data_IF_612467794014
#
_entry.id   IF_612467794014
#
_cell.length_a   1.000
_cell.length_b   1.000
_cell.length_c   1.000
_cell.angle_alpha   90.00
_cell.angle_beta   90.00
_cell.angle_gamma   90.00
#
_symmetry.space_group_name_H-M   'P 1'
#
loop_
_entity.id
_entity.type
_entity.pdbx_description
1 polymer ?
#
# COMPACT_ATOMS: atom_id res chain seq x y z
N UNK A 1 4.87 -13.98 -20.81
CA UNK A 1 4.47 -12.51 -20.02
C UNK A 1 4.78 -13.21 -18.80
N UNK A 2 6.51 -13.09 -18.33
CA UNK A 2 6.81 -13.31 -17.10
C UNK A 2 6.93 -12.49 -16.39
N UNK A 3 6.59 -13.02 -15.03
CA UNK A 3 7.09 -11.89 -14.46
C UNK A 3 8.54 -11.87 -13.47
N UNK A 4 8.73 -10.58 -14.09
CA UNK A 4 10.92 -10.23 -13.39
C UNK A 4 10.52 -10.11 -12.03
N UNK A 5 10.13 -8.71 -11.86
CA UNK A 5 9.78 -8.34 -10.71
C UNK A 5 8.74 -8.28 -9.50
N UNK A 6 8.31 -8.85 -8.61
CA UNK A 6 7.67 -9.64 -7.96
C UNK A 6 6.88 -8.33 -6.90
N UNK A 7 6.61 -7.13 -7.63
CA UNK A 7 5.85 -5.70 -6.86
C UNK A 7 5.27 -5.62 -5.94
N UNK A 8 4.10 -6.69 -5.76
CA UNK A 8 3.61 -6.94 -4.58
C UNK A 8 3.95 -7.48 -3.64
N UNK A 9 4.64 -8.71 -3.56
CA UNK A 9 5.30 -9.09 -2.77
C UNK A 9 6.07 -8.29 -2.15
N UNK A 10 7.16 -7.26 -2.72
CA UNK A 10 7.93 -6.32 -2.24
C UNK A 10 7.40 -5.41 -1.47
N UNK A 11 5.82 -4.78 -1.80
CA UNK A 11 5.26 -4.02 -1.56
C UNK A 11 4.81 -4.70 0.27
N UNK A 12 4.40 -5.65 0.49
CA UNK A 12 4.04 -6.38 1.28
C UNK A 12 4.82 -6.03 2.33
N UNK A 13 6.29 -6.64 1.90
CA UNK A 13 7.43 -6.95 3.12
C UNK A 13 8.00 -5.33 3.35
N UNK A 14 8.02 -4.72 2.24
CA UNK A 14 8.26 -3.16 3.14
C UNK A 14 6.96 -2.77 4.08
N UNK A 15 5.61 -3.30 3.64
CA UNK A 15 4.59 -3.44 4.89
C UNK A 15 4.70 -3.45 5.97
N UNK A 16 5.49 -4.90 6.46
CA UNK A 16 5.28 -5.60 7.33
C UNK A 16 6.91 -5.22 8.42
N UNK A 17 7.86 -5.47 7.33
CA UNK A 17 9.41 -5.84 7.76
C UNK A 17 9.62 -4.59 9.06
N UNK A 18 10.58 -4.87 9.82
CA UNK A 18 10.93 -3.53 10.83
C UNK A 18 12.58 -3.36 10.29
N UNK A 19 13.00 -2.40 10.77
CA UNK A 19 14.63 -1.72 9.62
C UNK A 19 15.53 -2.70 9.67
N UNK A 20 15.63 -3.48 10.89
CA UNK A 20 16.86 -4.47 11.35
C UNK A 20 16.33 -5.53 9.67
N UNK A 21 14.82 -6.26 9.79
CA UNK A 21 14.47 -6.95 8.81
C UNK A 21 14.90 -6.65 7.14
N UNK A 22 14.67 -5.25 7.10
CA UNK A 22 14.77 -4.66 5.68
C UNK A 22 16.15 -4.58 5.05
N UNK A 23 17.07 -4.71 5.96
CA UNK A 23 18.59 -5.00 5.24
C UNK A 23 18.81 -5.78 4.59
N UNK A 24 18.03 -7.40 4.99
CA UNK A 24 18.49 -8.56 4.31
C UNK A 24 17.60 -8.39 2.92
N UNK A 25 16.96 -7.47 2.38
CA UNK A 25 15.94 -7.35 1.10
C UNK A 25 16.38 -6.48 0.46
N UNK A 26 17.32 -5.14 0.98
CA UNK A 26 17.28 -3.91 0.02
C UNK A 26 18.20 -4.10 -1.41
N UNK A 27 18.70 -5.42 -1.76
CA UNK A 27 19.33 -5.58 -3.14
C UNK A 27 17.61 -5.35 -3.95
N UNK A 28 17.07 -6.24 -3.21
CA UNK A 28 15.61 -6.45 -3.85
C UNK A 28 14.33 -5.29 -4.20
N UNK A 29 14.67 -3.90 -3.43
CA UNK A 29 14.03 -2.92 -3.45
C UNK A 29 14.46 -1.86 -4.17
N UNK A 30 16.02 -2.04 -4.47
CA UNK A 30 16.63 -1.24 -5.64
C UNK A 30 16.12 -0.97 -7.04
N UNK A 31 15.21 -2.35 -7.15
CA UNK A 31 14.87 -2.45 -8.26
C UNK A 31 13.99 -1.71 -8.86
N UNK A 32 12.96 -1.37 -7.93
CA UNK A 32 11.43 -0.60 -8.24
C UNK A 32 11.69 1.08 -6.65
N UNK A 33 10.85 1.53 -7.48
CA UNK A 33 10.60 3.39 -6.89
C UNK A 33 9.38 2.47 -5.97
N UNK A 34 9.47 2.90 -4.53
CA UNK A 34 8.99 3.22 -3.74
C UNK A 34 8.61 4.07 -2.25
N UNK A 35 7.79 4.11 -1.74
CA UNK A 35 7.39 5.07 -0.46
C UNK A 35 6.89 4.14 0.44
N UNK A 36 7.26 4.15 1.87
CA UNK A 36 6.70 3.92 3.13
C UNK A 36 5.98 4.86 4.01
N UNK A 37 4.67 4.36 4.87
CA UNK A 37 4.10 5.45 5.71
C UNK A 37 3.55 5.03 6.68
N UNK A 38 3.10 5.75 7.80
CA UNK A 38 2.06 5.24 8.71
C UNK A 38 0.74 5.91 8.73
N UNK A 39 -0.22 5.31 9.06
CA UNK A 39 -1.67 5.93 9.03
C UNK A 39 -2.61 5.42 9.85
N UNK A 40 -2.88 5.99 10.90
CA UNK A 40 -4.27 5.50 12.06
C UNK A 40 -5.33 6.35 12.45
N UNK A 41 -6.70 5.73 12.17
CA UNK A 41 -7.78 6.57 11.69
C UNK A 41 -8.95 5.83 11.99
N UNK A 42 -10.02 5.99 12.40
CA UNK A 42 -11.62 5.62 12.35
C UNK A 42 -12.24 5.98 10.88
N UNK A 43 -11.49 7.14 10.21
CA UNK A 43 -11.99 7.65 8.76
C UNK A 43 -11.04 7.14 7.96
N UNK A 44 -11.85 5.91 6.69
CA UNK A 44 -10.68 5.63 5.76
C UNK A 44 -10.03 6.66 4.48
N UNK A 45 -10.81 7.65 4.96
CA UNK A 45 -10.87 8.73 3.94
C UNK A 45 -9.20 9.24 4.19
N UNK A 46 -9.13 9.29 5.55
CA UNK A 46 -7.44 10.12 6.28
C UNK A 46 -6.64 8.55 5.75
N UNK A 47 -6.81 7.74 5.87
CA UNK A 47 -5.53 6.61 5.21
C UNK A 47 -5.46 6.80 3.78
N UNK A 48 -6.63 6.96 3.15
CA UNK A 48 -6.51 7.12 1.20
C UNK A 48 -5.53 8.27 1.35
N UNK A 49 -5.92 9.39 2.45
CA UNK A 49 -5.32 10.92 1.62
C UNK A 49 -3.73 10.85 2.46
N UNK A 50 -3.33 10.38 2.95
CA UNK A 50 -2.02 9.44 3.67
C UNK A 50 -1.14 9.19 2.63
N UNK A 51 -1.52 7.68 2.41
CA UNK A 51 -0.91 7.14 1.16
C UNK A 51 -0.77 7.89 0.10
N UNK A 52 -1.61 8.97 -0.92
CA UNK A 52 -1.78 9.72 -1.97
C UNK A 52 -0.99 10.67 -1.55
N UNK A 53 -0.78 11.63 -0.52
CA UNK A 53 0.38 12.33 -0.03
C UNK A 53 1.78 12.10 0.31
N UNK A 54 1.51 10.76 0.61
CA UNK A 54 3.55 10.12 0.54
C UNK A 54 3.40 9.95 -1.00
N UNK A 55 2.88 9.22 -1.83
CA UNK A 55 3.08 8.64 -3.10
C UNK A 55 3.28 10.17 -3.91
N UNK A 56 3.02 11.18 -3.87
CA UNK A 56 3.11 12.43 -4.54
C UNK A 56 4.31 12.88 -3.64
N UNK A 57 4.42 13.41 -2.69
CA UNK A 57 5.82 13.90 -2.36
C UNK A 57 7.00 13.15 -2.39
N UNK A 58 7.16 11.97 -2.34
CA UNK A 58 8.48 10.81 -2.78
C UNK A 58 8.43 10.56 -4.20
N UNK A 59 7.68 11.04 -5.33
CA UNK A 59 7.44 11.01 -6.68
C UNK A 59 7.26 10.10 -7.09
N UNK A 60 6.18 9.07 -6.43
CA UNK A 60 6.11 7.29 -7.26
C UNK A 60 4.94 7.95 -7.80
N UNK A 61 4.27 9.20 -7.64
CA UNK A 61 2.74 9.58 -9.04
C UNK A 61 3.10 10.95 -9.00
N UNK A 62 3.21 11.32 -10.42
CA UNK A 62 2.98 13.19 -10.60
C UNK A 62 1.78 13.36 -10.05
N UNK A 63 1.95 14.54 -9.69
CA UNK A 63 1.04 15.81 -8.65
C UNK A 63 -0.39 16.06 -9.66
N UNK A 64 -0.03 16.34 -10.62
CA UNK A 64 -0.67 16.95 -11.74
C UNK A 64 -1.46 16.25 -12.83
N UNK A 65 -1.17 14.39 -12.34
CA UNK A 65 -2.11 13.75 -13.68
C UNK A 65 -2.67 12.60 -13.14
N UNK A 66 -3.94 12.81 -13.64
CA UNK A 66 -5.15 12.37 -12.61
C UNK A 66 -5.07 11.17 -13.17
N UNK A 67 -4.45 9.98 -14.21
CA UNK A 67 -4.47 9.14 -14.85
C UNK A 67 -3.46 8.33 -13.62
N UNK A 68 -2.86 8.63 -12.64
CA UNK A 68 -1.47 7.86 -12.21
C UNK A 68 -2.43 7.86 -10.79
N UNK A 69 -2.68 9.06 -10.68
CA UNK A 69 -3.68 9.23 -9.11
C UNK A 69 -4.66 8.48 -9.32
N UNK A 70 -5.29 7.95 -10.87
CA UNK A 70 -6.37 7.34 -10.02
C UNK A 70 -6.74 5.54 -10.64
N UNK A 71 -5.02 5.54 -11.14
CA UNK A 71 -4.35 3.80 -10.50
C UNK A 71 -4.21 3.67 -9.68
N UNK A 72 -3.54 4.79 -8.70
CA UNK A 72 -3.07 4.95 -7.08
C UNK A 72 -4.76 4.26 -6.48
N UNK A 73 -5.59 5.25 -6.63
CA UNK A 73 -6.48 5.48 -5.91
C UNK A 73 -7.67 4.10 -5.82
N UNK A 74 -7.42 3.71 -6.67
CA UNK A 74 -8.30 1.77 -6.93
C UNK A 74 -7.57 0.66 -6.69
N UNK A 75 -5.86 1.11 -6.57
CA UNK A 75 -4.96 0.18 -5.97
C UNK A 75 -4.88 0.36 -4.18
N UNK A 76 -5.61 1.65 -3.37
CA UNK A 76 -5.43 1.60 -2.24
C UNK A 76 -7.04 0.60 -2.01
N UNK A 77 -8.26 1.20 -2.40
CA UNK A 77 -9.42 0.69 -2.18
C UNK A 77 -9.03 -0.99 -2.32
N UNK A 78 -8.41 -1.37 -3.34
CA UNK A 78 -8.73 -3.02 -3.06
C UNK A 78 -7.60 -3.59 -1.90
N UNK A 79 -6.74 -2.58 -1.59
CA UNK A 79 -5.82 -3.17 -0.81
C UNK A 79 -6.97 -2.93 0.90
N UNK A 80 -7.42 -1.90 1.03
CA UNK A 80 -8.36 -1.33 2.20
C UNK A 80 -9.29 -2.57 2.11
N UNK A 81 -10.04 -3.14 1.17
CA UNK A 81 -10.59 -4.71 0.89
C UNK A 81 -10.03 -5.99 1.71
N UNK A 82 -8.80 -5.87 1.51
CA UNK A 82 -8.23 -7.02 2.37
C UNK A 82 -8.01 -6.83 3.64
N UNK A 83 -7.83 -5.02 4.42
CA UNK A 83 -7.79 -4.03 5.67
C UNK A 83 -9.34 -5.30 6.23
N UNK A 84 -10.48 -4.40 6.10
CA UNK A 84 -11.59 -4.45 6.20
C UNK A 84 -12.46 -5.70 6.13
N UNK A 85 -12.26 -6.65 5.43
CA UNK A 85 -12.84 -7.88 4.83
C UNK A 85 -14.23 -7.86 4.87
N UNK A 86 -14.42 -6.92 3.77
CA UNK A 86 -15.63 -6.92 3.47
C UNK A 86 -16.22 -5.21 3.28
N UNK A 87 -17.38 -4.68 4.30
CA UNK A 87 -17.87 -3.62 3.30
C UNK A 87 -16.44 -2.51 3.92
N UNK A 88 -15.76 -1.73 3.43
CA UNK A 88 -14.92 -0.39 3.10
C UNK A 88 -15.70 0.25 4.68
N UNK A 89 -15.34 0.28 5.65
CA UNK A 89 -15.69 1.59 6.59
C UNK A 89 -15.16 0.84 7.68
N UNK A 90 -14.76 2.09 8.88
CA UNK A 90 -14.09 1.70 9.77
C UNK A 90 -14.64 2.55 11.37
N UNK A 91 -14.47 3.40 11.65
CA UNK A 91 -15.43 4.07 12.71
C UNK A 91 -17.18 4.17 12.23
N UNK A 92 -17.61 3.76 11.52
CA UNK A 92 -19.01 3.75 11.25
C UNK A 92 -19.41 2.66 11.39
N UNK A 93 -18.18 1.10 12.04
CA UNK A 93 -18.75 0.25 12.46
C UNK A 93 -18.07 -0.33 13.76
N UNK A 94 -17.40 0.85 15.43
CA UNK A 94 -17.41 1.11 15.77
C UNK A 94 -15.88 0.17 16.21
N UNK A 95 -14.92 0.44 14.87
CA UNK A 95 -13.67 0.23 14.74
C UNK A 95 -12.49 1.37 14.59
N UNK A 96 -11.36 1.11 14.76
CA UNK A 96 -10.10 2.05 14.47
C UNK A 96 -9.41 1.00 13.87
N UNK A 97 -8.28 1.93 12.82
CA UNK A 97 -7.07 1.02 12.71
C UNK A 97 -5.96 1.79 12.54
N UNK A 98 -4.57 1.11 12.46
CA UNK A 98 -3.41 1.82 13.18
C UNK A 98 -2.46 1.02 12.15
N UNK A 99 -1.88 1.36 10.40
CA UNK A 99 -1.71 0.67 9.31
C UNK A 99 -0.38 1.78 9.13
N UNK A 100 0.81 0.56 9.12
CA UNK A 100 1.59 1.27 8.44
C UNK A 100 1.47 0.87 6.88
N UNK A 101 2.35 1.53 5.74
CA UNK A 101 1.64 1.07 4.28
C UNK A 101 3.05 1.38 3.86
N UNK A 102 3.14 0.36 2.44
CA UNK A 102 3.94 1.35 1.18
C UNK A 102 3.35 0.90 -0.16
N UNK A 103 3.99 2.06 -0.86
CA UNK A 103 3.19 1.68 -2.31
C UNK A 103 4.64 1.60 -3.24
N UNK A 104 4.53 0.59 -3.95
CA UNK A 104 5.64 -0.09 -4.85
C UNK A 104 5.07 0.51 -6.32
N UNK A 105 6.21 1.46 -6.86
CA UNK A 105 6.11 1.08 -8.22
C UNK A 105 7.00 0.42 -9.64
N UNK A 106 6.72 0.03 -10.46
CA UNK A 106 7.58 -0.17 -11.07
C UNK A 106 7.06 -1.19 -12.58
N UNK A 107 7.95 -1.91 -13.43
CA UNK A 107 7.90 -2.58 -15.08
C UNK A 107 8.07 -4.35 -14.13
N UNK A 108 6.75 -4.93 -13.69
CA UNK A 108 6.62 -6.32 -12.93
C UNK A 108 6.74 -7.29 -14.06
N UNK A 109 6.82 -7.24 -15.69
CA UNK A 109 7.31 -7.94 -16.84
C UNK A 109 8.29 -8.05 -17.61
N UNK A 110 8.44 -8.58 -18.03
CA UNK A 110 9.76 -8.83 -18.82
C UNK A 110 8.99 -7.87 -20.72
N UNK A 111 8.05 -7.96 -20.97
CA UNK A 111 7.78 -7.60 -22.01
C UNK A 111 7.52 -5.97 -21.97
N UNK A 112 8.07 -5.30 -22.46
CA UNK A 112 7.95 -2.90 -21.97
C UNK A 112 6.73 -2.95 -22.53
N UNK A 113 6.01 -3.67 -23.08
CA UNK A 113 4.31 -2.97 -23.38
C UNK A 113 3.81 -3.06 -22.28
N UNK A 114 4.17 -3.69 -21.32
CA UNK A 114 3.10 -4.00 -20.25
C UNK A 114 3.50 -2.57 -19.26
N UNK A 115 4.19 -2.02 -19.67
CA UNK A 115 4.39 -0.22 -19.06
C UNK A 115 4.44 -0.64 -17.31
N UNK A 116 3.88 0.10 -16.66
CA UNK A 116 4.46 0.47 -15.33
C UNK A 116 3.22 0.11 -14.41
N UNK A 117 3.57 -0.55 -13.43
CA UNK A 117 2.52 -0.94 -12.29
C UNK A 117 2.61 -0.94 -10.99
N UNK A 118 1.43 -0.36 -10.06
CA UNK A 118 1.58 -0.09 -8.61
C UNK A 118 1.05 -0.66 -8.00
N UNK A 119 1.71 -1.33 -6.95
CA UNK A 119 1.22 -2.14 -5.64
C UNK A 119 1.10 -1.55 -4.49
N UNK A 120 -0.16 -1.53 -3.79
CA UNK A 120 -0.32 -0.85 -2.25
C UNK A 120 -0.50 -1.82 -1.37
N UNK A 121 0.51 -2.28 -0.58
CA UNK A 121 0.35 -2.78 0.76
C UNK A 121 0.00 -2.33 1.80
N UNK A 122 -0.88 -2.90 2.57
CA UNK A 122 -1.65 -2.24 4.15
C UNK A 122 -1.18 -3.25 4.94
N UNK A 123 -0.10 -2.64 6.32
CA UNK A 123 -0.46 -3.95 7.16
C UNK A 123 0.00 -3.47 8.95
N UNK A 124 -0.68 -3.61 9.68
CA UNK A 124 -0.95 -3.61 10.93
C UNK A 124 -2.19 -3.65 11.78
N UNK A 125 -2.80 -3.16 12.46
CA UNK A 125 -3.96 -4.09 13.43
C UNK A 125 -5.57 -2.89 13.01
N UNK A 126 -6.74 -3.95 13.24
CA UNK A 126 -8.04 -3.26 12.87
C UNK A 126 -8.27 -3.82 14.87
N UNK A 127 -9.01 -2.82 15.20
CA UNK A 127 -9.73 -3.01 16.20
C UNK A 127 -10.49 -2.32 17.01
N UNK A 128 -11.36 -2.73 17.76
CA UNK A 128 -12.21 -1.81 18.97
C UNK A 128 -10.98 -0.35 19.36
N UNK A 129 -12.13 0.82 18.99
CA UNK A 129 -11.30 1.97 20.00
C UNK A 129 -10.85 1.81 21.39
N UNK A 130 -10.08 0.46 21.74
CA UNK A 130 -9.45 0.43 23.08
C UNK A 130 -8.13 -0.16 22.57
N UNK A 131 -7.04 0.12 23.12
CA UNK A 131 -6.28 -0.17 22.98
C UNK A 131 -6.04 -1.97 23.56
N UNK A 132 -5.53 -2.39 22.71
CA UNK A 132 -5.01 -4.37 23.62
C UNK A 132 -6.18 -4.74 22.74
N UNK A 133 -7.56 -4.11 22.97
CA UNK A 133 -8.50 -5.10 21.61
C UNK A 133 -9.00 -4.95 20.09
N UNK A 134 -7.32 -5.16 19.45
CA UNK A 134 -7.09 -5.21 17.96
C UNK A 134 -6.22 -6.71 17.97
N UNK A 135 -6.05 -7.05 16.53
CA UNK A 135 -5.52 -7.45 15.90
C UNK A 135 -4.99 -7.85 14.39
N UNK A 136 -4.21 -8.33 14.27
CA UNK A 136 -3.27 -7.77 12.46
C UNK A 136 -4.15 -7.86 11.02
N UNK A 137 -3.90 -7.52 10.27
CA UNK A 137 -4.64 -7.19 9.27
C UNK A 137 -3.93 -6.85 8.26
N UNK A 138 -4.49 -7.32 7.08
CA UNK A 138 -3.48 -7.17 5.80
C UNK A 138 -3.92 -6.57 4.67
N UNK A 139 -3.50 -5.86 3.62
CA UNK A 139 -4.05 -5.98 2.49
C UNK A 139 -2.76 -5.11 1.10
N UNK A 140 -3.75 -5.88 -0.09
CA UNK A 140 -2.55 -5.93 -0.99
C UNK A 140 -3.57 -5.18 -2.12
N UNK A 141 -3.50 -4.02 -3.14
CA UNK A 141 -4.41 -4.20 -4.56
C UNK A 141 -2.57 -3.81 -5.31
N UNK A 142 -3.18 -3.93 -6.35
CA UNK A 142 -2.43 -4.09 -7.59
C UNK A 142 -3.04 -3.12 -8.85
N UNK A 143 -2.35 -2.10 -9.38
CA UNK A 143 -2.85 -1.75 -10.92
C UNK A 143 -2.02 -1.25 -11.71
N UNK A 144 -2.36 -1.41 -12.75
CA UNK A 144 -1.24 -0.64 -14.18
C UNK A 144 -1.59 0.67 -13.79
N UNK A 145 -0.52 1.56 -14.28
CA UNK A 145 -0.29 3.00 -13.86
C UNK A 145 0.40 3.83 -15.51
#
# INVERSE_FOLDING_TARGET
>A
MTQTVKIGKLAMLLASLNESEMEYFAPAFEQVNYCQGKAGSMEVQKVIAAVETAAKRNGIIAENVYRETHALYHAILESLQGVTRGQIGVGNMMRTVGLRFAVVRGKPYDRSEEGEWIAVAFYGTIGAPVKGLEHETFGLGINHI
#
